data_IF_640059461895
#
_entry.id   IF_640059461895
#
_cell.length_a   1.000
_cell.length_b   1.000
_cell.length_c   1.000
_cell.angle_alpha   90.00
_cell.angle_beta   90.00
_cell.angle_gamma   90.00
#
_symmetry.space_group_name_H-M   'P 1'
#
loop_
_entity.id
_entity.type
_entity.pdbx_description
1 polymer ?
#
# COMPACT_ATOMS: atom_id res chain seq x y z
N UNK A 1 12.19 -2.78 3.12
CA UNK A 1 13.15 -1.52 2.90
C UNK A 1 13.34 -1.26 1.50
N UNK A 2 12.81 -2.30 0.48
CA UNK A 2 13.37 -1.64 -0.95
C UNK A 2 12.18 -0.67 -1.66
N UNK A 3 10.75 -0.56 -0.98
CA UNK A 3 9.79 0.07 -1.71
C UNK A 3 10.00 1.82 -1.28
N UNK A 4 10.51 1.85 0.84
CA UNK A 4 10.79 2.83 0.94
C UNK A 4 12.14 3.45 -0.14
N UNK A 5 12.92 2.67 -0.21
CA UNK A 5 14.23 3.00 -0.82
C UNK A 5 14.06 3.98 -2.47
N UNK A 6 13.14 2.60 -2.69
CA UNK A 6 12.58 2.98 -4.13
C UNK A 6 12.11 4.37 -4.14
N UNK A 7 11.21 5.08 -3.47
CA UNK A 7 10.54 5.99 -3.53
C UNK A 7 11.61 7.32 -3.28
N UNK A 8 12.20 7.29 -2.23
CA UNK A 8 12.88 8.00 -2.07
C UNK A 8 14.04 8.28 -3.29
N UNK A 9 14.38 7.34 -4.06
CA UNK A 9 15.00 7.31 -5.03
C UNK A 9 14.52 7.94 -6.18
N UNK A 10 13.39 7.44 -6.83
CA UNK A 10 12.17 8.13 -7.25
C UNK A 10 11.84 9.24 -7.67
N UNK A 11 11.79 9.45 -6.13
CA UNK A 11 11.15 11.37 -5.91
C UNK A 11 12.73 12.31 -6.32
N UNK A 12 13.98 11.22 -5.68
CA UNK A 12 15.07 12.41 -5.63
C UNK A 12 15.31 12.87 -7.10
N UNK A 13 15.46 11.83 -7.95
CA UNK A 13 15.57 11.86 -9.80
C UNK A 13 14.60 13.03 -10.33
N UNK A 14 12.97 12.77 -9.73
CA UNK A 14 11.69 13.65 -10.56
C UNK A 14 12.06 14.98 -10.24
N UNK A 15 12.43 15.62 -8.86
CA UNK A 15 12.50 16.66 -8.56
C UNK A 15 14.27 17.20 -8.68
N UNK A 16 15.35 16.50 -8.68
CA UNK A 16 16.29 16.48 -9.08
C UNK A 16 17.07 17.33 -8.49
N UNK A 17 16.55 16.83 -6.90
CA UNK A 17 16.46 17.16 -5.32
C UNK A 17 16.92 16.57 -4.61
N UNK A 18 18.51 15.96 -4.43
CA UNK A 18 18.88 15.32 -3.48
C UNK A 18 19.09 15.48 -1.90
N UNK A 19 18.53 16.88 -1.67
CA UNK A 19 18.88 17.53 -0.34
C UNK A 19 18.47 16.52 1.04
N UNK A 20 16.64 16.12 0.94
CA UNK A 20 15.90 14.77 1.51
C UNK A 20 17.32 14.25 2.26
N UNK A 21 18.04 13.35 1.30
CA UNK A 21 19.42 12.07 1.76
C UNK A 21 19.72 13.09 2.93
N UNK A 22 20.32 14.11 3.10
CA UNK A 22 21.26 14.59 4.50
C UNK A 22 20.19 14.52 5.76
N UNK A 23 18.93 14.97 5.58
CA UNK A 23 18.10 15.12 6.45
C UNK A 23 17.25 13.33 7.06
N UNK A 24 17.94 12.20 6.57
CA UNK A 24 17.25 11.17 6.65
C UNK A 24 18.33 10.34 7.87
N UNK A 25 19.10 10.78 8.26
CA UNK A 25 20.45 9.98 9.25
C UNK A 25 20.48 8.56 9.12
N UNK A 26 20.02 8.23 7.74
CA UNK A 26 20.87 6.48 7.05
C UNK A 26 21.39 5.78 7.95
N UNK A 27 22.83 6.19 8.34
CA UNK A 27 23.80 5.92 9.31
C UNK A 27 23.54 5.26 10.20
N UNK A 28 22.57 6.81 11.26
CA UNK A 28 21.80 5.93 12.65
C UNK A 28 20.81 5.44 12.30
N UNK A 29 19.81 5.58 11.57
CA UNK A 29 18.68 4.44 11.71
C UNK A 29 19.03 3.13 10.80
N UNK A 30 20.23 2.77 10.06
CA UNK A 30 20.48 2.01 9.73
C UNK A 30 21.36 1.31 11.27
N UNK A 31 21.94 1.71 11.72
CA UNK A 31 22.88 1.38 12.74
C UNK A 31 22.02 1.29 13.60
N UNK A 32 20.67 1.90 14.09
CA UNK A 32 19.43 1.12 14.91
C UNK A 32 19.02 0.23 14.73
N UNK A 33 18.50 0.12 13.26
CA UNK A 33 17.76 -1.27 12.95
C UNK A 33 18.94 -2.35 12.64
N UNK A 34 20.06 -2.11 12.80
CA UNK A 34 20.96 -3.47 12.54
C UNK A 34 20.77 -3.62 14.04
N UNK A 35 21.16 -2.53 14.75
CA UNK A 35 21.25 -3.50 16.30
C UNK A 35 20.07 -4.09 16.93
N UNK A 36 18.71 -3.91 16.28
CA UNK A 36 17.62 -4.28 17.40
C UNK A 36 16.95 -5.18 16.21
N UNK A 37 17.70 -5.51 14.91
CA UNK A 37 17.08 -6.74 14.09
C UNK A 37 18.45 -8.08 14.09
N UNK A 38 19.47 -7.18 13.85
CA UNK A 38 20.59 -8.59 14.02
C UNK A 38 20.73 -9.91 15.17
N UNK A 39 20.83 -9.15 16.30
CA UNK A 39 20.49 -10.25 17.59
C UNK A 39 19.73 -11.35 16.93
N UNK A 40 18.43 -11.22 16.65
CA UNK A 40 16.99 -12.21 16.15
C UNK A 40 17.53 -12.66 15.16
N UNK A 41 18.56 -12.66 14.14
CA UNK A 41 18.74 -12.94 12.76
C UNK A 41 19.93 -13.79 12.91
N UNK A 42 20.89 -13.77 13.72
CA UNK A 42 21.88 -14.61 13.88
C UNK A 42 21.45 -15.64 14.92
N UNK A 43 20.70 -15.38 16.31
CA UNK A 43 20.34 -16.41 16.77
C UNK A 43 19.20 -17.37 15.98
N UNK A 44 18.45 -17.14 15.66
CA UNK A 44 17.23 -17.86 14.61
C UNK A 44 18.80 -18.32 13.40
N UNK A 45 19.53 -17.80 12.73
CA UNK A 45 20.35 -18.72 11.66
C UNK A 45 21.04 -19.30 12.49
N UNK A 46 21.81 -19.15 13.34
CA UNK A 46 22.50 -20.59 14.29
C UNK A 46 21.68 -21.49 14.61
N UNK A 47 20.52 -21.44 15.17
CA UNK A 47 19.34 -22.54 15.72
C UNK A 47 19.19 -22.91 14.22
N UNK A 48 19.11 -22.64 13.30
CA UNK A 48 17.95 -23.13 11.97
C UNK A 48 19.05 -23.17 10.80
N UNK A 49 19.89 -24.12 10.44
CA UNK A 49 21.09 -23.53 9.29
C UNK A 49 20.25 -22.98 8.03
N UNK A 50 19.37 -23.66 7.70
CA UNK A 50 18.40 -23.28 6.14
C UNK A 50 17.70 -22.39 6.23
N UNK A 51 17.62 -21.53 7.33
CA UNK A 51 16.76 -20.20 8.08
C UNK A 51 17.75 -19.36 6.45
N UNK A 52 18.47 -18.68 6.94
CA UNK A 52 19.10 -17.83 6.07
C UNK A 52 18.50 -17.73 4.40
N UNK A 53 19.12 -19.04 3.94
CA UNK A 53 18.60 -19.50 3.14
C UNK A 53 17.42 -19.20 2.68
N UNK A 54 16.09 -19.72 3.49
CA UNK A 54 14.74 -19.78 3.42
C UNK A 54 14.27 -18.46 3.30
N UNK A 55 14.89 -18.09 4.07
CA UNK A 55 14.06 -16.58 4.64
C UNK A 55 14.45 -15.44 2.99
N UNK A 56 15.81 -15.43 2.70
CA UNK A 56 16.60 -14.49 1.86
C UNK A 56 16.10 -14.62 0.50
N UNK A 57 16.31 -16.49 0.14
CA UNK A 57 16.26 -16.49 -1.18
C UNK A 57 14.95 -16.83 -1.52
N UNK A 58 14.47 -17.59 -0.68
CA UNK A 58 13.18 -18.02 -1.23
C UNK A 58 11.86 -17.39 -0.55
N UNK A 59 11.76 -16.84 0.54
CA UNK A 59 10.44 -15.62 0.99
C UNK A 59 10.77 -14.86 -0.25
N UNK A 60 12.24 -14.26 -0.68
CA UNK A 60 12.33 -12.94 -1.09
C UNK A 60 12.21 -13.14 -2.62
N UNK A 61 13.27 -13.83 -3.10
CA UNK A 61 13.51 -14.19 -4.79
C UNK A 61 12.79 -14.74 -5.42
N UNK A 62 12.31 -16.07 -4.98
CA UNK A 62 12.01 -17.21 -5.67
C UNK A 62 10.22 -17.09 -5.21
N UNK A 63 9.63 -16.48 -4.29
CA UNK A 63 8.29 -16.36 -4.23
C UNK A 63 8.14 -14.99 -5.18
N UNK A 64 8.59 -13.93 -5.72
CA UNK A 64 8.67 -12.84 -6.37
C UNK A 64 8.81 -13.37 -8.10
N UNK A 65 9.40 -14.83 -8.16
CA UNK A 65 9.63 -14.32 -9.46
C UNK A 65 9.23 -15.95 -9.74
N UNK A 66 8.19 -16.47 -9.24
CA UNK A 66 8.19 -18.10 -9.34
C UNK A 66 6.43 -18.29 -9.12
N UNK A 67 5.77 -19.22 -9.61
CA UNK A 67 4.67 -19.72 -9.43
C UNK A 67 4.28 -20.58 -8.48
N UNK A 68 5.52 -20.77 -7.74
CA UNK A 68 5.15 -22.29 -6.57
C UNK A 68 4.79 -22.06 -5.68
N UNK A 69 4.18 -21.25 -5.01
CA UNK A 69 2.86 -21.02 -4.24
C UNK A 69 1.45 -21.18 -4.64
N UNK A 70 1.26 -21.35 -5.72
CA UNK A 70 -0.23 -21.51 -6.32
C UNK A 70 -1.03 -20.09 -6.32
N UNK A 71 -0.37 -19.16 -6.15
CA UNK A 71 -1.01 -18.08 -5.46
C UNK A 71 -0.81 -16.74 -7.02
N UNK A 72 -1.08 -17.27 -8.47
CA UNK A 72 -1.11 -16.45 -9.77
C UNK A 72 -2.04 -16.15 -10.01
N UNK A 73 -2.00 -14.52 -10.19
CA UNK A 73 -3.00 -13.86 -10.15
C UNK A 73 -2.28 -12.83 -11.67
N UNK A 74 -3.55 -12.33 -11.97
CA UNK A 74 -3.28 -11.40 -13.61
C UNK A 74 -2.24 -10.11 -13.07
N UNK A 75 -1.94 -9.58 -13.71
CA UNK A 75 -1.49 -7.70 -13.42
C UNK A 75 -2.17 -7.13 -13.04
N UNK A 76 -3.37 -7.25 -13.78
CA UNK A 76 -4.46 -6.37 -13.35
C UNK A 76 -5.33 -6.76 -11.67
N UNK A 77 -4.77 -7.68 -11.46
CA UNK A 77 -5.36 -8.30 -10.09
C UNK A 77 -5.73 -7.42 -9.06
N UNK A 78 -4.85 -6.44 -8.86
CA UNK A 78 -4.98 -5.65 -7.80
C UNK A 78 -5.78 -4.08 -8.18
N UNK A 79 -6.59 -3.84 -9.32
CA UNK A 79 -7.30 -2.79 -10.13
C UNK A 79 -8.54 -3.42 -9.33
N UNK A 80 -9.52 -4.45 -9.51
CA UNK A 80 -10.59 -4.32 -8.75
C UNK A 80 -11.01 -4.02 -7.57
N UNK A 81 -9.71 -4.24 -6.65
CA UNK A 81 -9.23 -4.24 -4.88
C UNK A 81 -9.21 -2.73 -4.69
N UNK A 82 -8.53 -2.33 -5.78
CA UNK A 82 -8.37 -0.81 -5.41
C UNK A 82 -9.87 0.06 -5.61
N UNK A 83 -10.46 -0.05 -6.58
CA UNK A 83 -11.87 0.00 -7.05
C UNK A 83 -12.61 -0.04 -5.74
N UNK A 84 -12.53 -1.31 -5.18
CA UNK A 84 -13.73 -1.22 -3.84
C UNK A 84 -13.27 -0.73 -3.06
N UNK A 85 -11.95 -0.58 -2.95
CA UNK A 85 -11.23 -0.26 -1.28
C UNK A 85 -11.30 1.30 -1.44
N UNK A 86 -11.48 2.50 -2.58
CA UNK A 86 -11.48 3.39 -2.68
C UNK A 86 -12.77 4.03 -3.50
N UNK A 87 -13.69 3.11 -3.35
CA UNK A 87 -15.15 3.04 -4.12
C UNK A 87 -15.83 4.49 -3.72
N UNK A 88 -16.21 5.08 -2.30
CA UNK A 88 -16.84 6.26 -2.02
C UNK A 88 -15.88 7.48 -2.52
N UNK A 89 -14.62 7.40 -2.77
CA UNK A 89 -13.53 8.59 -2.78
C UNK A 89 -13.38 8.68 -4.48
N UNK A 90 -13.83 7.52 -5.28
CA UNK A 90 -13.23 7.14 -6.62
C UNK A 90 -12.83 8.87 -7.36
N UNK A 91 -13.98 9.42 -7.36
CA UNK A 91 -13.30 10.74 -7.96
C UNK A 91 -12.91 11.67 -7.47
N UNK A 92 -12.39 11.77 -6.20
CA UNK A 92 -11.54 12.89 -5.86
C UNK A 92 -10.21 12.33 -5.39
N UNK A 93 -10.36 10.55 -5.41
CA UNK A 93 -8.90 10.26 -5.72
C UNK A 93 -8.43 10.52 -7.36
N UNK A 94 -8.89 10.35 -8.45
CA UNK A 94 -8.54 10.88 -9.54
C UNK A 94 -8.27 12.16 -9.67
N UNK A 95 -8.61 13.12 -8.90
CA UNK A 95 -8.01 14.73 -8.89
C UNK A 95 -6.80 14.77 -8.13
N UNK A 96 -7.21 13.82 -7.14
CA UNK A 96 -5.71 13.78 -6.27
C UNK A 96 -4.75 13.32 -6.56
N UNK A 97 -4.67 11.83 -7.72
CA UNK A 97 -3.41 12.06 -8.58
C UNK A 97 -3.22 12.79 -9.31
N UNK A 98 -4.22 12.91 -10.33
CA UNK A 98 -3.89 14.71 -11.28
C UNK A 98 -3.08 15.38 -10.56
N UNK A 99 -3.43 15.85 -9.55
CA UNK A 99 -2.77 16.64 -8.45
C UNK A 99 -1.05 16.61 -8.22
N UNK A 100 -1.34 15.34 -7.80
CA UNK A 100 0.02 14.55 -7.54
C UNK A 100 1.28 14.56 -8.39
N UNK A 101 0.65 15.19 -9.86
CA UNK A 101 1.42 14.91 -10.94
C UNK A 101 2.03 16.44 -10.85
N UNK A 102 1.14 17.53 -10.29
CA UNK A 102 2.15 19.19 -10.39
C UNK A 102 2.65 19.18 -9.61
N UNK A 103 3.71 20.02 -9.74
CA UNK A 103 4.46 20.70 -8.96
C UNK A 103 3.87 21.94 -7.65
N UNK A 104 3.78 21.59 -6.74
CA UNK A 104 3.33 22.98 -5.62
C UNK A 104 4.53 24.30 -5.64
N UNK A 105 4.02 25.20 -5.84
CA UNK A 105 4.54 26.38 -6.34
C UNK A 105 5.44 26.61 -4.49
N UNK A 106 6.55 27.23 -4.77
CA UNK A 106 7.21 27.67 -3.17
C UNK A 106 7.44 26.37 -2.09
N UNK A 107 7.12 24.89 -2.29
CA UNK A 107 7.56 24.35 -1.72
C UNK A 107 8.84 23.49 -2.41
N UNK A 108 9.67 23.39 -1.35
CA UNK A 108 11.46 22.16 -1.77
C UNK A 108 10.72 21.18 -1.94
N UNK A 109 9.97 20.14 -0.58
CA UNK A 109 9.79 19.05 -0.88
C UNK A 109 8.24 19.06 -1.40
N UNK A 110 8.00 18.14 -2.11
CA UNK A 110 6.42 18.05 -3.14
C UNK A 110 5.96 16.86 -2.58
N UNK A 111 4.68 17.31 -1.37
CA UNK A 111 4.15 16.30 -0.60
C UNK A 111 3.23 15.31 -1.69
N UNK A 112 2.16 15.70 -2.88
CA UNK A 112 1.68 15.04 -3.59
C UNK A 112 2.61 14.28 -4.34
N UNK A 113 3.94 14.38 -4.93
CA UNK A 113 4.52 14.05 -5.90
C UNK A 113 5.05 12.82 -5.15
N UNK A 114 5.70 13.20 -3.91
CA UNK A 114 6.05 11.91 -3.18
C UNK A 114 4.96 10.70 -3.10
N UNK A 115 3.52 11.27 -2.25
CA UNK A 115 2.74 10.43 -2.19
C UNK A 115 2.30 9.32 -3.80
N UNK A 116 2.51 10.08 -4.84
CA UNK A 116 1.58 10.05 -5.94
C UNK A 116 2.72 9.11 -6.56
N UNK A 117 4.12 9.49 -6.46
CA UNK A 117 5.49 8.20 -6.42
C UNK A 117 5.69 7.10 -5.65
N UNK A 118 4.94 6.70 -4.49
CA UNK A 118 4.95 5.91 -3.61
C UNK A 118 3.60 4.83 -3.92
N UNK A 119 2.89 5.81 -3.99
CA UNK A 119 1.24 4.57 -4.74
C UNK A 119 1.23 3.96 -6.20
N UNK A 120 2.50 4.50 -6.87
CA UNK A 120 2.58 4.55 -8.49
C UNK A 120 3.68 2.89 -7.86
N UNK A 121 4.73 2.87 -7.42
CA UNK A 121 5.52 2.42 -7.17
C UNK A 121 5.11 0.95 -6.53
N UNK A 122 4.71 0.72 -5.12
CA UNK A 122 3.75 0.05 -4.50
C UNK A 122 2.83 -1.23 -5.67
N UNK A 123 2.21 -0.31 -6.23
CA UNK A 123 1.58 -1.01 -7.44
C UNK A 123 1.98 -1.79 -8.46
N UNK A 124 2.68 -1.01 -8.79
CA UNK A 124 3.84 -2.02 -10.16
C UNK A 124 4.57 -2.65 -9.65
N UNK A 125 4.95 -2.53 -8.77
CA UNK A 125 5.70 -3.61 -8.01
C UNK A 125 5.12 -4.91 -7.64
N UNK A 126 4.00 -5.03 -6.69
CA UNK A 126 3.07 -5.59 -6.64
C UNK A 126 2.39 -6.34 -8.08
N UNK A 127 1.93 -5.61 -9.26
CA UNK A 127 1.24 -5.58 -9.92
C UNK A 127 1.91 -7.17 -10.99
N UNK A 128 3.22 -7.09 -11.16
CA UNK A 128 4.84 -7.63 -11.74
C UNK A 128 4.90 -8.49 -10.89
N UNK A 129 4.85 -9.08 -9.76
CA UNK A 129 5.01 -9.86 -9.05
C UNK A 129 4.48 -11.00 -9.36
N UNK A 130 5.00 -12.28 -9.38
CA UNK A 130 3.78 -13.54 -9.90
C UNK A 130 2.96 -14.04 -9.07
N UNK A 131 3.05 -13.93 -7.76
CA UNK A 131 2.75 -14.69 -6.33
C UNK A 131 1.90 -13.09 -5.36
N UNK A 132 0.50 -12.99 -5.19
CA UNK A 132 -0.12 -12.10 -5.25
C UNK A 132 -0.97 -12.27 -4.17
N UNK A 133 -1.56 -11.53 -3.13
CA UNK A 133 -2.37 -11.36 -2.14
C UNK A 133 -2.74 -10.37 -2.17
N UNK A 134 -4.64 -9.82 -1.96
CA UNK A 134 -5.02 -8.48 -1.85
C UNK A 134 -4.45 -8.21 -0.75
N UNK A 135 -3.65 -8.17 0.45
CA UNK A 135 -3.45 -7.95 1.67
C UNK A 135 -1.89 -6.90 0.88
N UNK A 136 -1.42 -7.36 -0.07
CA UNK A 136 0.14 -7.02 -0.12
C UNK A 136 -0.32 -5.59 -1.34
N UNK A 137 -1.46 -5.22 -1.30
CA UNK A 137 -1.53 -3.89 -2.07
C UNK A 137 -2.26 -2.52 -0.71
N UNK A 138 -2.16 -3.07 0.67
CA UNK A 138 -2.57 -2.34 1.38
C UNK A 138 -1.39 -1.21 1.79
N UNK A 139 -0.54 -0.81 1.82
CA UNK A 139 0.74 -0.11 2.07
C UNK A 139 0.32 1.27 0.69
N UNK A 140 -0.27 0.84 -0.28
CA UNK A 140 -0.58 2.69 -0.61
C UNK A 140 -2.15 2.83 -0.43
N UNK A 141 -2.41 2.33 0.33
CA UNK A 141 -3.96 2.90 0.85
C UNK A 141 -4.09 4.48 1.81
N UNK A 142 -2.86 4.59 2.84
CA UNK A 142 -2.09 5.89 3.28
C UNK A 142 -1.92 6.43 2.69
N UNK A 143 -0.96 6.34 1.32
CA UNK A 143 -0.75 7.23 0.38
C UNK A 143 -2.15 7.79 -0.36
N UNK A 144 -2.93 7.06 -1.10
CA UNK A 144 -4.10 7.14 -1.26
C UNK A 144 -5.13 8.43 -0.56
N UNK A 145 -5.31 8.35 0.67
CA UNK A 145 -6.09 8.63 1.09
C UNK A 145 -5.22 10.27 2.06
N UNK A 146 -4.04 10.00 2.15
CA UNK A 146 -3.67 11.37 1.83
C UNK A 146 -3.55 12.22 0.58
N UNK A 147 -3.25 11.85 -0.27
CA UNK A 147 -3.41 12.50 -1.59
C UNK A 147 -4.62 12.99 -1.26
N UNK A 148 -5.71 12.19 -1.42
CA UNK A 148 -7.48 12.96 -1.46
C UNK A 148 -7.35 13.88 0.05
N UNK A 149 -6.81 13.74 1.02
CA UNK A 149 -7.06 14.94 2.16
C UNK A 149 -6.25 16.27 1.46
N UNK A 150 -4.78 16.06 0.82
CA UNK A 150 -4.05 17.27 -0.05
C UNK A 150 -5.04 17.84 -0.63
N UNK A 151 -5.71 17.17 -1.72
CA UNK A 151 -6.88 17.34 -2.68
C UNK A 151 -7.86 18.22 -2.15
N UNK A 152 -8.54 17.41 -1.10
CA UNK A 152 -9.74 18.46 -0.70
C UNK A 152 -9.40 19.37 0.51
N UNK A 153 -8.50 19.45 0.91
CA UNK A 153 -7.75 20.71 2.08
C UNK A 153 -7.14 21.25 0.99
N UNK A 154 -6.91 21.30 -0.02
CA UNK A 154 -6.20 22.62 -0.77
C UNK A 154 -6.67 22.99 -2.06
N UNK A 155 -8.03 22.53 -2.50
CA UNK A 155 -8.80 22.77 -4.01
C UNK A 155 -9.57 22.93 -3.89
N UNK A 156 -10.79 22.64 -2.79
CA UNK A 156 -11.99 22.20 -2.50
C UNK A 156 -12.84 23.05 -1.78
N UNK A 157 -13.03 24.00 -2.11
CA UNK A 157 -14.15 25.15 -1.48
C UNK A 157 -14.93 24.70 -0.27
N UNK A 158 -15.11 25.11 1.41
CA UNK A 158 -15.65 24.47 1.66
C UNK A 158 -17.18 23.78 1.40
N UNK A 159 -17.65 24.71 0.68
CA UNK A 159 -19.50 24.67 0.43
C UNK A 159 -18.80 22.96 -0.76
N UNK A 160 -18.09 22.91 -1.50
CA UNK A 160 -18.10 21.68 -2.51
C UNK A 160 -17.58 20.18 -1.80
N UNK A 161 -17.17 20.46 -0.73
CA UNK A 161 -16.91 19.35 0.00
C UNK A 161 -18.01 18.38 0.02
N UNK A 162 -19.33 18.85 0.52
CA UNK A 162 -20.52 18.10 0.61
C UNK A 162 -20.61 16.84 -0.30
N UNK A 163 -20.27 17.26 -1.86
CA UNK A 163 -20.56 16.62 -3.19
C UNK A 163 -19.70 15.27 -3.12
N UNK A 164 -17.72 15.83 -2.10
CA UNK A 164 -17.20 14.95 -2.08
C UNK A 164 -17.64 13.93 -1.33
N UNK A 165 -18.61 14.15 0.22
CA UNK A 165 -19.17 13.32 0.94
C UNK A 165 -20.35 12.50 0.25
N UNK A 166 -20.51 13.20 -0.46
CA UNK A 166 -22.46 12.21 -0.71
C UNK A 166 -21.72 10.75 -1.31
N UNK A 167 -20.95 10.48 -2.29
CA UNK A 167 -20.11 9.11 -1.93
C UNK A 167 -20.21 8.34 -1.00
N UNK A 168 -19.49 8.63 -0.55
CA UNK A 168 -19.21 7.93 1.01
C UNK A 168 -20.19 7.74 2.22
N UNK A 169 -21.21 8.80 1.90
CA UNK A 169 -22.81 8.19 2.69
C UNK A 169 -23.33 7.41 1.75
N UNK A 170 -23.58 7.70 0.92
CA UNK A 170 -24.77 6.39 0.03
C UNK A 170 -23.57 5.30 0.03
N UNK A 171 -22.61 5.48 0.00
CA UNK A 171 -21.66 3.88 -0.21
C UNK A 171 -21.52 3.24 1.42
N UNK A 172 -21.41 4.00 2.26
CA UNK A 172 -21.46 3.59 3.81
C UNK A 172 -22.97 3.29 4.09
N UNK A 173 -24.27 3.96 4.23
CA UNK A 173 -25.64 3.63 4.05
C UNK A 173 -26.01 2.07 3.18
N UNK A 174 -25.84 2.05 2.36
CA UNK A 174 -25.89 0.77 1.21
C UNK A 174 -25.34 -0.60 1.88
N UNK A 175 -23.88 -0.64 2.42
CA UNK A 175 -23.00 -1.27 3.10
C UNK A 175 -23.96 -1.39 4.62
N UNK A 176 -24.18 -0.47 5.67
CA UNK A 176 -25.14 -0.93 6.74
C UNK A 176 -26.34 -1.72 6.49
N UNK A 177 -27.14 -1.22 4.98
CA UNK A 177 -28.36 -1.81 4.66
C UNK A 177 -27.94 -3.51 4.74
N UNK A 178 -26.93 -3.70 3.79
CA UNK A 178 -26.35 -4.83 3.49
C UNK A 178 -26.01 -6.08 4.13
N UNK A 179 -25.41 -5.12 5.37
CA UNK A 179 -25.10 -5.90 6.34
C UNK A 179 -25.90 -6.70 7.03
N UNK A 180 -27.04 -7.22 7.67
CA UNK A 180 -28.10 -8.17 7.45
C UNK A 180 -28.14 -9.79 6.63
N UNK A 181 -28.10 -8.57 5.22
CA UNK A 181 -28.14 -9.90 4.63
C UNK A 181 -26.92 -10.50 4.26
N UNK A 182 -25.67 -9.96 4.12
CA UNK A 182 -24.48 -10.74 3.87
C UNK A 182 -24.53 -11.74 5.04
N UNK A 183 -24.62 -11.50 6.30
CA UNK A 183 -24.43 -12.24 7.53
C UNK A 183 -25.43 -13.07 7.77
N UNK A 184 -26.72 -13.56 7.18
CA UNK A 184 -27.44 -14.60 6.75
C UNK A 184 -26.95 -15.54 5.91
N UNK A 185 -26.38 -14.70 4.52
CA UNK A 185 -25.58 -15.90 3.50
C UNK A 185 -24.24 -16.70 3.97
N UNK A 186 -23.54 -15.76 4.98
CA UNK A 186 -22.79 -16.37 5.86
C UNK A 186 -23.06 -18.20 6.64
N UNK A 187 -24.10 -17.48 7.38
CA UNK A 187 -24.38 -18.57 7.97
C UNK A 187 -24.79 -19.62 7.14
N UNK A 188 -25.30 -19.88 6.08
CA UNK A 188 -26.19 -21.08 4.95
C UNK A 188 -24.78 -21.81 4.48
N UNK A 189 -23.60 -20.69 4.03
CA UNK A 189 -22.59 -21.08 3.13
C UNK A 189 -21.21 -21.74 3.94
N UNK A 190 -21.12 -21.53 5.19
CA UNK A 190 -20.28 -21.61 6.21
C UNK A 190 -20.91 -23.29 7.14
N UNK A 191 -20.33 -24.58 6.42
CA UNK A 191 -21.19 -25.78 6.94
C UNK A 191 -20.26 -25.79 8.76
N UNK A 192 -21.27 -25.85 9.43
CA UNK A 192 -20.43 -26.30 10.77
C UNK A 192 -19.75 -27.14 11.33
N UNK A 193 -19.37 -28.03 10.57
CA UNK A 193 -18.47 -28.87 10.70
C UNK A 193 -16.67 -27.77 10.33
N UNK A 194 -16.58 -27.16 9.72
CA UNK A 194 -15.82 -26.31 9.76
C UNK A 194 -14.60 -26.20 10.77
N UNK A 195 -15.77 -25.23 12.26
CA UNK A 195 -15.19 -25.21 12.87
C UNK A 195 -14.54 -26.29 14.10
N UNK A 196 -15.14 -27.27 13.59
CA UNK A 196 -14.76 -28.62 14.55
C UNK A 196 -13.47 -29.10 14.53
N UNK A 197 -12.69 -28.80 13.41
CA UNK A 197 -11.58 -29.34 12.91
C UNK A 197 -10.34 -28.36 13.93
N UNK A 198 -10.49 -27.26 14.38
CA UNK A 198 -9.40 -27.12 15.09
C UNK A 198 -9.45 -26.73 16.49
#
# INVERSE_FOLDING_TARGET
LVLPAATLVGYSLWQRDFAIWRKLHLFSGLALLLAVTAPWFIAVSLANPEFARFFFIHEHFERFLTKAHGRYQPMWYFIPILLIGMLPWLGTLLQGLAAGMRSDAGLRFQPRRFLFLWAVLVFAFFSVSSSKLASYILPIFPALAALIGLHLAGHVAARRIEWHALPAILTGGACLFLVPYVTRFANETVPATLYQSY
#
